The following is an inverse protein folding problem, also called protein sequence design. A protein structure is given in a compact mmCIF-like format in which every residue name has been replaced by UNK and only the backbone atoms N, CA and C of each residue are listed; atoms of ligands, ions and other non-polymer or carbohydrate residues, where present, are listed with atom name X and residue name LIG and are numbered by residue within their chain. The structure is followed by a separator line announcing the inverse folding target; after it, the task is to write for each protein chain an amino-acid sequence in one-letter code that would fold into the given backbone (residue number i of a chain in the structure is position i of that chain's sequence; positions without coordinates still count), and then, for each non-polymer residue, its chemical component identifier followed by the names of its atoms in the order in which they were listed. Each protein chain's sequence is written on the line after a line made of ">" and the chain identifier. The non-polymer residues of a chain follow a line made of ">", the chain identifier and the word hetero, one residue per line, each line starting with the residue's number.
data_IF_818392941835
#
_entry.id   IF_818392941835
#
_cell.length_a   1.000
_cell.length_b   1.000
_cell.length_c   1.000
_cell.angle_alpha   90.00
_cell.angle_beta   90.00
_cell.angle_gamma   90.00
#
_symmetry.space_group_name_H-M   'P 1'
#
loop_
_entity.id
_entity.type
_entity.pdbx_description
1 polymer ?
#
# COMPACT_ATOMS: atom_id res chain seq x y z
N UNK A 1 -54.79 42.38 -23.71
CA UNK A 1 -54.17 42.67 -24.75
C UNK A 1 -53.31 43.61 -25.17
N UNK A 2 -52.06 43.45 -24.39
CA UNK A 2 -51.19 42.29 -23.59
C UNK A 2 -49.80 43.27 -23.42
N UNK A 3 -50.00 43.31 -22.15
CA UNK A 3 -48.10 42.85 -21.21
C UNK A 3 -47.05 43.38 -21.95
N UNK A 4 -46.47 44.77 -21.76
CA UNK A 4 -44.83 44.92 -22.05
C UNK A 4 -44.46 43.64 -21.15
N UNK A 5 -43.37 43.14 -21.29
CA UNK A 5 -42.51 42.54 -20.84
C UNK A 5 -41.48 42.73 -20.20
N UNK A 6 -40.92 43.69 -19.12
CA UNK A 6 -39.61 44.04 -18.73
C UNK A 6 -39.23 42.71 -18.34
N UNK A 7 -38.09 42.32 -17.92
CA UNK A 7 -36.81 41.33 -17.23
C UNK A 7 -36.32 42.13 -17.03
N UNK A 8 -36.65 41.97 -15.35
CA UNK A 8 -35.04 42.48 -14.41
C UNK A 8 -34.09 41.61 -14.55
N UNK A 9 -32.92 41.99 -14.58
CA UNK A 9 -31.84 41.28 -14.41
C UNK A 9 -31.44 41.50 -12.87
N UNK A 10 -31.34 39.91 -12.15
CA UNK A 10 -31.50 40.16 -11.30
C UNK A 10 -29.83 39.32 -10.90
N UNK A 11 -28.82 40.23 -11.08
CA UNK A 11 -27.67 40.45 -10.58
C UNK A 11 -27.89 39.68 -9.21
N UNK A 12 -27.48 38.12 -9.11
CA UNK A 12 -27.32 38.15 -7.56
C UNK A 12 -25.85 37.30 -8.06
N UNK A 13 -24.97 38.29 -7.76
CA UNK A 13 -23.54 37.62 -7.14
C UNK A 13 -23.56 37.17 -5.98
N UNK A 14 -23.23 35.99 -5.42
CA UNK A 14 -22.81 35.57 -3.92
C UNK A 14 -21.38 36.10 -3.44
N UNK A 15 -21.74 36.94 -2.97
CA UNK A 15 -20.39 37.46 -1.95
C UNK A 15 -19.86 36.61 -1.08
N UNK A 16 -18.85 35.56 -1.66
CA UNK A 16 -17.93 34.82 -0.91
C UNK A 16 -16.50 35.46 -0.72
N UNK A 17 -17.29 36.25 0.97
CA UNK A 17 -16.81 36.66 1.87
C UNK A 17 -16.74 35.42 2.59
N UNK A 18 -15.13 35.20 2.64
CA UNK A 18 -15.04 33.77 3.35
C UNK A 18 -13.39 33.27 2.70
N UNK A 19 -11.94 34.00 2.61
CA UNK A 19 -10.68 33.66 2.68
C UNK A 19 -10.55 32.80 3.35
N UNK A 20 -10.19 31.54 3.82
CA UNK A 20 -9.36 31.01 4.28
C UNK A 20 -8.24 31.61 3.72
N UNK A 21 -7.69 32.70 4.43
CA UNK A 21 -5.95 32.81 4.57
C UNK A 21 -5.47 31.78 4.78
N UNK A 22 -4.65 31.01 4.12
CA UNK A 22 -3.21 29.72 4.45
C UNK A 22 -3.12 30.30 5.78
N UNK A 23 -3.25 29.81 7.08
CA UNK A 23 -2.94 29.88 8.32
C UNK A 23 -1.42 30.05 8.43
N UNK A 24 -0.63 31.31 8.13
CA UNK A 24 0.59 31.39 8.47
C UNK A 24 0.97 30.86 9.59
N UNK A 25 1.33 29.21 9.65
CA UNK A 25 1.65 28.30 10.75
C UNK A 25 3.08 28.71 11.32
N UNK A 26 4.03 29.75 10.57
CA UNK A 26 5.02 30.12 11.38
C UNK A 26 4.96 31.20 12.49
N UNK A 27 4.09 31.84 13.07
CA UNK A 27 3.97 32.37 14.74
C UNK A 27 3.78 31.05 15.80
N UNK A 28 2.90 30.63 15.39
CA UNK A 28 2.38 29.01 16.22
C UNK A 28 3.35 28.63 16.09
N UNK A 29 5.03 27.73 14.74
CA UNK A 29 5.95 27.51 14.95
C UNK A 29 7.05 28.38 15.64
N UNK A 30 6.81 29.44 15.49
CA UNK A 30 8.04 30.04 16.07
C UNK A 30 7.88 30.03 17.53
N UNK A 31 6.15 30.03 18.20
CA UNK A 31 5.74 29.89 19.53
C UNK A 31 5.92 28.88 20.07
N UNK A 32 5.89 27.51 19.19
CA UNK A 32 6.29 26.05 20.09
C UNK A 32 7.61 26.03 20.09
N UNK A 33 8.62 26.50 19.23
CA UNK A 33 10.08 26.50 19.66
C UNK A 33 10.87 27.44 20.81
N UNK A 34 9.96 28.34 20.68
CA UNK A 34 10.06 29.69 22.18
C UNK A 34 9.17 29.16 23.44
N UNK A 35 7.99 28.05 23.33
CA UNK A 35 7.87 27.35 24.29
C UNK A 35 8.58 26.55 25.12
N UNK A 36 9.29 25.15 24.16
CA UNK A 36 10.25 24.97 24.36
C UNK A 36 11.46 24.73 24.52
N UNK A 37 11.81 25.90 24.32
CA UNK A 37 13.47 26.78 24.83
C UNK A 37 13.23 27.33 26.00
N UNK A 38 11.74 28.36 26.28
CA UNK A 38 11.78 28.37 27.46
C UNK A 38 11.12 27.47 29.05
N UNK A 39 10.80 26.39 28.90
CA UNK A 39 11.02 25.62 29.63
C UNK A 39 11.98 25.07 30.05
N UNK A 40 12.67 25.79 31.26
CA UNK A 40 13.67 25.57 32.02
C UNK A 40 13.35 24.19 33.32
N UNK A 41 13.23 23.00 32.63
CA UNK A 41 13.17 21.80 33.37
C UNK A 41 13.39 20.67 32.59
N UNK A 42 14.38 19.74 33.11
CA UNK A 42 14.61 18.39 32.62
C UNK A 42 13.80 17.57 31.80
N UNK A 43 13.73 17.79 31.08
CA UNK A 43 13.25 17.37 29.30
C UNK A 43 14.14 17.79 28.12
N UNK A 44 15.34 17.04 28.02
CA UNK A 44 16.38 16.85 27.64
C UNK A 44 15.77 16.97 25.96
N UNK A 45 15.00 18.07 25.43
CA UNK A 45 14.91 18.15 23.68
C UNK A 45 16.41 17.36 23.18
N UNK A 46 16.40 16.07 23.04
CA UNK A 46 17.89 16.01 21.93
C UNK A 46 17.77 16.77 20.87
N UNK A 47 19.09 17.32 20.47
CA UNK A 47 19.27 18.52 19.44
C UNK A 47 18.57 17.58 18.71
N UNK A 48 18.37 16.82 18.11
CA UNK A 48 18.08 15.78 16.80
C UNK A 48 16.59 15.85 16.50
N UNK A 49 15.79 16.95 17.71
CA UNK A 49 14.50 17.59 17.33
C UNK A 49 14.36 18.72 16.58
N UNK A 50 15.18 19.64 17.30
CA UNK A 50 15.22 20.83 16.96
C UNK A 50 16.31 20.75 15.29
N UNK A 51 16.66 20.28 14.61
CA UNK A 51 17.01 19.91 13.33
C UNK A 51 16.36 19.46 12.71
N UNK A 52 15.75 18.27 13.10
CA UNK A 52 14.37 17.76 12.28
C UNK A 52 13.33 19.20 12.00
N UNK A 53 12.80 19.77 12.99
CA UNK A 53 12.00 20.62 13.04
C UNK A 53 12.32 21.84 11.96
N UNK A 54 13.68 22.17 12.06
CA UNK A 54 14.46 23.33 11.07
C UNK A 54 14.63 22.91 9.59
N UNK A 55 14.63 21.57 8.86
CA UNK A 55 14.39 21.15 7.92
C UNK A 55 13.75 20.95 7.40
N UNK A 56 12.22 20.62 8.11
CA UNK A 56 10.80 20.63 8.12
C UNK A 56 10.46 22.29 7.81
N UNK A 57 11.08 23.17 8.38
CA UNK A 57 10.73 24.75 8.00
C UNK A 57 11.42 25.18 6.67
N UNK A 58 12.92 24.86 6.54
CA UNK A 58 12.92 25.22 5.75
C UNK A 58 12.68 24.10 4.32
N UNK A 59 11.99 23.28 4.22
CA UNK A 59 11.41 22.72 3.16
C UNK A 59 9.80 23.47 2.70
N UNK A 60 9.49 24.01 3.98
CA UNK A 60 8.43 25.34 3.43
C UNK A 60 8.64 26.26 3.18
N UNK A 61 9.46 26.93 3.25
CA UNK A 61 10.00 28.32 3.20
C UNK A 61 10.31 28.60 1.60
N UNK A 62 9.73 29.38 1.19
CA UNK A 62 9.74 29.77 -0.55
C UNK A 62 10.68 30.59 -1.17
N UNK A 63 11.34 31.12 0.11
CA UNK A 63 12.81 31.73 -0.19
C UNK A 63 14.17 31.60 0.36
N UNK A 64 14.41 30.35 -0.72
CA UNK A 64 15.65 30.04 -1.38
C UNK A 64 15.95 30.07 -3.19
N UNK A 65 15.53 30.98 -3.86
CA UNK A 65 15.53 31.65 -4.87
C UNK A 65 17.09 31.83 -4.36
N UNK A 66 18.77 31.62 -5.34
CA UNK A 66 19.75 32.52 -4.69
C UNK A 66 20.25 32.49 -3.33
N UNK A 67 21.21 31.39 -3.02
CA UNK A 67 22.36 31.00 -2.53
C UNK A 67 22.68 29.21 -2.15
N UNK A 68 23.98 29.39 -2.78
CA UNK A 68 24.45 27.80 -2.71
C UNK A 68 24.61 27.94 -1.54
N UNK A 69 23.92 26.85 -0.56
CA UNK A 69 24.74 26.36 0.67
C UNK A 69 24.22 25.22 0.70
N UNK A 70 25.60 24.23 1.60
CA UNK A 70 26.56 23.43 1.38
C UNK A 70 25.65 22.03 1.24
N UNK A 71 25.20 21.31 0.00
CA UNK A 71 24.79 20.08 -0.19
C UNK A 71 25.37 19.23 0.59
N UNK A 72 26.19 18.82 1.24
CA UNK A 72 26.77 17.92 2.36
C UNK A 72 26.43 17.79 3.53
N UNK A 73 25.71 18.71 4.09
CA UNK A 73 25.40 18.91 5.33
C UNK A 73 24.20 18.55 5.78
N UNK A 74 23.31 17.92 4.55
CA UNK A 74 21.95 17.22 4.90
C UNK A 74 22.28 15.58 4.82
N UNK A 75 23.32 14.87 4.72
CA UNK A 75 23.76 13.44 4.18
C UNK A 75 24.01 12.94 5.60
N UNK A 76 24.31 13.84 6.58
CA UNK A 76 24.80 13.27 7.99
C UNK A 76 23.47 12.85 9.30
N UNK A 77 22.45 12.76 8.69
CA UNK A 77 21.84 12.78 9.91
C UNK A 77 21.18 11.53 10.10
N UNK A 78 21.77 10.88 11.07
CA UNK A 78 21.61 9.13 11.39
C UNK A 78 20.47 9.26 12.53
N UNK A 79 18.97 8.37 11.39
CA UNK A 79 18.12 8.35 12.88
C UNK A 79 17.91 7.32 13.93
N UNK A 80 18.46 7.99 14.94
CA UNK A 80 18.21 7.02 15.76
C UNK A 80 16.36 7.32 16.74
N UNK A 81 15.82 6.20 15.88
CA UNK A 81 14.37 6.19 16.21
C UNK A 81 13.91 6.01 17.71
N UNK A 82 13.28 6.88 18.06
CA UNK A 82 12.44 6.77 19.81
C UNK A 82 11.70 5.12 19.44
N UNK A 83 11.94 4.02 20.27
CA UNK A 83 11.23 3.13 20.60
C UNK A 83 9.85 3.64 21.20
N UNK A 84 8.91 4.00 20.26
CA UNK A 84 7.67 4.29 21.10
C UNK A 84 7.04 2.60 21.71
N UNK A 85 6.66 2.94 22.82
CA UNK A 85 6.32 1.61 23.91
C UNK A 85 5.12 1.56 23.33
N UNK A 86 4.84 0.02 22.76
CA UNK A 86 3.62 -0.59 22.40
C UNK A 86 2.39 -0.42 23.62
N UNK A 87 1.72 -0.02 23.40
CA UNK A 87 0.50 -0.23 24.60
C UNK A 87 -0.16 -1.64 24.72
N UNK A 88 0.21 -1.99 25.92
CA UNK A 88 -0.37 -3.86 26.28
C UNK A 88 -1.98 -3.63 25.52
N UNK A 89 -2.21 -4.50 24.48
CA UNK A 89 -3.63 -4.74 24.34
C UNK A 89 -3.71 -6.12 25.11
N UNK A 90 -4.97 -6.41 26.17
CA UNK A 90 -5.09 -7.26 27.07
C UNK A 90 -4.17 -8.76 26.58
N UNK A 91 -3.53 -9.02 27.58
CA UNK A 91 -3.24 -10.73 27.42
C UNK A 91 -4.34 -11.68 27.90
N UNK A 92 -4.28 -12.11 26.65
CA UNK A 92 -5.25 -13.50 26.68
C UNK A 92 -4.30 -14.22 27.49
N UNK A 93 -4.85 -14.90 28.84
CA UNK A 93 -4.07 -15.63 29.17
C UNK A 93 -3.36 -17.11 28.00
N UNK A 94 -2.51 -17.32 28.13
CA UNK A 94 -2.02 -18.36 27.12
C UNK A 94 -2.80 -19.44 27.66
N UNK A 95 -3.39 -19.78 26.37
CA UNK A 95 -4.16 -20.96 26.58
C UNK A 95 -3.12 -22.58 26.38
N UNK A 96 -3.18 -22.50 27.40
CA UNK A 96 -1.75 -24.16 27.77
C UNK A 96 -2.45 -25.22 27.35
N UNK A 97 -2.45 -25.20 25.71
CA UNK A 97 -2.27 -26.39 25.32
C UNK A 97 -1.45 -27.35 25.14
N UNK A 98 -1.84 -28.69 25.32
CA UNK A 98 -1.58 -30.11 25.30
C UNK A 98 -0.54 -30.21 24.06
N UNK A 99 0.79 -30.19 24.65
CA UNK A 99 1.55 -30.52 23.07
C UNK A 99 2.49 -32.05 23.36
N UNK A 100 2.04 -32.81 22.57
CA UNK A 100 2.70 -34.31 22.35
C UNK A 100 3.76 -34.24 21.19
N UNK A 101 4.66 -35.23 21.34
CA UNK A 101 5.72 -35.15 20.25
C UNK A 101 5.50 -36.30 19.59
N UNK A 102 6.45 -36.10 18.17
CA UNK A 102 6.63 -37.81 17.41
C UNK A 102 5.19 -38.26 17.17
N UNK A 103 4.23 -38.05 17.25
CA UNK A 103 2.77 -38.47 17.11
C UNK A 103 2.74 -39.45 15.69
N UNK A 104 2.51 -40.61 15.55
CA UNK A 104 1.87 -41.61 14.62
C UNK A 104 0.62 -41.02 14.09
N UNK A 105 0.60 -40.41 12.78
CA UNK A 105 -1.36 -39.96 12.33
C UNK A 105 -1.09 -41.09 11.14
N UNK A 106 -0.51 -41.88 10.66
CA UNK A 106 -0.44 -42.96 9.43
C UNK A 106 0.64 -43.76 9.65
N UNK A 107 1.11 -44.83 7.88
CA UNK A 107 1.91 -45.32 8.56
C UNK A 107 2.79 -44.36 7.99
N UNK A 108 3.13 -43.43 6.73
CA UNK A 108 3.99 -42.64 6.33
C UNK A 108 4.39 -41.22 7.23
N UNK A 109 3.40 -40.63 8.16
CA UNK A 109 3.52 -39.89 8.33
C UNK A 109 3.48 -39.52 9.98
N UNK A 110 4.49 -39.22 10.77
CA UNK A 110 4.65 -38.71 11.72
C UNK A 110 4.72 -37.00 11.93
N UNK A 111 4.37 -36.62 12.86
CA UNK A 111 4.38 -35.51 13.66
C UNK A 111 5.23 -34.70 14.59
N UNK A 112 6.15 -34.25 14.07
CA UNK A 112 7.27 -33.77 15.40
C UNK A 112 6.61 -32.83 16.49
N UNK A 113 5.34 -32.45 16.38
CA UNK A 113 4.26 -31.73 17.70
C UNK A 113 3.29 -32.38 16.79
N UNK A 114 2.26 -31.97 17.88
CA UNK A 114 1.18 -32.35 17.71
C UNK A 114 0.12 -31.34 18.83
N UNK A 115 -0.57 -30.27 18.79
CA UNK A 115 -1.56 -29.46 19.37
C UNK A 115 -3.07 -29.86 19.48
N UNK A 116 -3.28 -30.06 20.94
CA UNK A 116 -4.77 -30.69 21.59
C UNK A 116 -5.30 -29.22 21.50
N UNK A 117 -6.49 -28.86 20.85
CA UNK A 117 -7.51 -27.75 20.59
C UNK A 117 -8.14 -28.52 21.43
N UNK A 118 -8.80 -27.79 22.66
CA UNK A 118 -10.12 -27.39 23.15
C UNK A 118 -11.55 -26.97 22.21
N UNK A 119 -12.88 -27.51 22.60
CA UNK A 119 -13.47 -27.22 21.34
C UNK A 119 -13.90 -25.96 21.83
N UNK A 120 -14.48 -25.47 20.71
CA UNK A 120 -14.77 -24.02 20.46
C UNK A 120 -13.20 -22.95 20.36
N UNK A 121 -12.20 -23.64 20.15
CA UNK A 121 -10.70 -22.82 19.69
C UNK A 121 -10.98 -22.07 18.07
N UNK A 122 -10.67 -21.43 18.03
CA UNK A 122 -10.14 -20.79 16.73
C UNK A 122 -8.79 -20.18 16.62
N UNK A 123 -8.50 -21.03 15.33
CA UNK A 123 -6.77 -21.18 15.12
C UNK A 123 -6.75 -20.55 13.63
N UNK A 124 -5.98 -18.93 13.87
CA UNK A 124 -5.68 -18.44 12.23
C UNK A 124 -4.33 -18.52 11.90
N UNK A 125 -3.57 -18.85 12.49
CA UNK A 125 -1.97 -18.96 12.07
C UNK A 125 -1.83 -20.61 12.27
N UNK A 126 -2.44 -21.86 12.25
CA UNK A 126 -1.46 -22.68 12.69
C UNK A 126 -0.15 -22.44 12.56
N UNK A 127 0.78 -23.04 13.61
CA UNK A 127 2.18 -23.27 13.30
C UNK A 127 2.20 -24.44 12.30
N UNK A 128 3.22 -23.97 11.43
CA UNK A 128 3.60 -25.03 10.08
C UNK A 128 5.37 -25.35 10.62
N UNK A 129 5.93 -25.83 9.34
CA UNK A 129 7.49 -26.65 9.47
C UNK A 129 8.53 -25.42 8.75
N UNK A 130 9.23 -24.71 8.49
CA UNK A 130 10.83 -24.40 7.86
C UNK A 130 10.78 -25.93 6.86
N UNK A 131 10.85 -26.78 7.44
CA UNK A 131 11.27 -28.16 7.26
C UNK A 131 10.19 -28.68 6.22
N UNK A 132 10.46 -28.94 5.02
CA UNK A 132 8.96 -29.92 3.71
C UNK A 132 8.97 -31.61 4.31
N UNK A 133 10.00 -31.79 5.32
CA UNK A 133 9.51 -33.35 5.30
C UNK A 133 9.18 -33.17 7.28
N UNK A 134 9.01 -32.36 7.56
CA UNK A 134 8.26 -32.12 8.99
C UNK A 134 7.16 -31.36 9.32
N UNK A 135 6.07 -32.50 9.84
CA UNK A 135 4.76 -32.10 9.98
C UNK A 135 4.30 -31.43 11.40
N UNK A 136 3.75 -30.74 11.19
CA UNK A 136 2.93 -30.19 12.75
C UNK A 136 1.26 -29.80 12.55
N UNK A 137 1.02 -30.81 13.45
CA UNK A 137 -0.10 -31.37 13.87
C UNK A 137 -1.67 -30.18 14.98
N UNK A 138 -2.55 -30.23 14.10
CA UNK A 138 -3.46 -29.48 15.16
C UNK A 138 -4.78 -30.61 15.54
N UNK A 139 -5.40 -31.22 16.25
CA UNK A 139 -5.87 -31.99 16.93
C UNK A 139 -7.44 -31.04 17.58
N UNK A 140 -8.41 -30.77 16.83
CA UNK A 140 -9.40 -30.14 17.05
C UNK A 140 -11.02 -30.76 17.71
N UNK A 141 -11.12 -30.69 19.23
CA UNK A 141 -12.13 -31.33 19.89
C UNK A 141 -13.38 -30.86 19.31
N UNK A 142 -14.52 -31.08 17.93
CA UNK A 142 -15.97 -30.85 17.59
C UNK A 142 -16.80 -30.91 18.70
N UNK A 143 -17.73 -30.27 18.62
CA UNK A 143 -19.05 -30.29 18.78
C UNK A 143 -20.06 -30.38 18.17
N UNK A 144 -21.27 -31.26 18.09
CA UNK A 144 -22.25 -31.45 17.11
C UNK A 144 -22.56 -30.22 16.40
N UNK A 145 -22.88 -29.14 16.62
CA UNK A 145 -23.12 -27.62 16.08
C UNK A 145 -21.81 -26.71 15.71
N UNK A 146 -20.81 -27.02 15.76
CA UNK A 146 -19.57 -26.57 15.61
C UNK A 146 -19.43 -26.37 14.42
N UNK A 147 -18.62 -25.16 13.54
CA UNK A 147 -18.53 -24.57 12.23
C UNK A 147 -17.05 -25.05 12.31
N UNK A 148 -16.79 -25.77 11.40
CA UNK A 148 -15.49 -26.43 10.55
C UNK A 148 -14.22 -25.27 11.30
N UNK A 149 -13.00 -25.46 11.95
CA UNK A 149 -12.15 -24.38 12.17
C UNK A 149 -11.81 -24.58 11.19
N UNK A 150 -11.37 -25.20 10.09
CA UNK A 150 -10.74 -24.70 8.74
C UNK A 150 -11.10 -22.83 8.35
N UNK A 151 -12.66 -22.92 8.67
CA UNK A 151 -12.51 -21.48 8.46
C UNK A 151 -12.12 -20.39 8.58
N UNK A 152 -11.42 -21.06 9.92
CA UNK A 152 -10.68 -19.94 10.69
C UNK A 152 -9.16 -19.67 10.16
N UNK A 153 -8.72 -20.73 9.46
CA UNK A 153 -7.54 -20.43 9.10
C UNK A 153 -7.50 -19.55 7.76
N UNK A 154 -5.89 -18.59 8.03
CA UNK A 154 -6.11 -17.11 7.61
C UNK A 154 -5.01 -17.31 6.35
N UNK A 155 -4.55 -18.69 5.75
CA UNK A 155 -4.04 -19.24 4.40
C UNK A 155 -4.28 -18.93 3.24
N UNK A 156 -3.60 -18.51 2.37
CA UNK A 156 -3.93 -18.33 0.99
C UNK A 156 -3.65 -19.48 0.42
N UNK A 157 -4.89 -20.52 0.74
CA UNK A 157 -4.95 -21.99 0.32
C UNK A 157 -5.50 -21.85 -0.65
N UNK A 158 -4.26 -22.81 -1.45
CA UNK A 158 -4.81 -22.97 -3.36
C UNK A 158 -4.33 -24.21 -3.80
N UNK A 159 -4.26 -24.23 -5.33
CA UNK A 159 -3.33 -25.81 -5.75
C UNK A 159 -2.28 -25.70 -5.40
N UNK A 160 -1.66 -27.58 -5.52
CA UNK A 160 -2.62 -28.23 -5.95
C UNK A 160 -3.55 -28.63 -4.83
N UNK A 161 -4.96 -29.33 -5.15
CA UNK A 161 -6.02 -29.27 -4.15
C UNK A 161 -5.98 -30.75 -4.48
N UNK A 162 -6.34 -31.64 -3.69
CA UNK A 162 -6.74 -32.55 -3.93
C UNK A 162 -7.96 -33.30 -2.45
N UNK A 163 -8.86 -34.31 -2.81
CA UNK A 163 -9.51 -34.44 -1.77
C UNK A 163 -9.63 -36.33 -1.65
N UNK A 164 -9.57 -37.23 -1.03
CA UNK A 164 -10.12 -38.46 -0.84
C UNK A 164 -11.55 -38.80 -1.27
N UNK A 165 -11.78 -40.31 -1.65
CA UNK A 165 -13.21 -40.13 -2.17
C UNK A 165 -14.16 -40.63 -1.17
N UNK A 166 -15.13 -40.44 -1.04
CA UNK A 166 -15.89 -40.91 0.50
C UNK A 166 -16.41 -42.27 0.09
N UNK A 167 -16.02 -42.80 -1.27
CA UNK A 167 -16.03 -44.60 -1.64
C UNK A 167 -14.34 -44.84 -1.03
N UNK A 168 -13.55 -44.16 -0.55
CA UNK A 168 -12.40 -44.83 -0.40
C UNK A 168 -11.51 -44.33 0.92
N UNK A 169 -12.34 -44.18 2.18
CA UNK A 169 -11.90 -43.08 2.98
C UNK A 169 -10.39 -43.33 3.79
N UNK A 170 -10.16 -42.70 4.28
CA UNK A 170 -8.79 -42.87 4.59
C UNK A 170 -8.53 -43.33 6.61
N UNK A 171 -7.89 -44.01 7.31
CA UNK A 171 -7.95 -44.01 8.46
C UNK A 171 -6.84 -43.52 9.25
N UNK A 172 -7.02 -42.42 10.21
CA UNK A 172 -6.41 -41.32 11.08
C UNK A 172 -6.12 -41.90 12.60
N UNK A 173 -5.08 -42.24 12.57
CA UNK A 173 -4.78 -42.91 14.01
C UNK A 173 -5.09 -41.71 14.89
N UNK A 174 -5.60 -40.75 15.05
CA UNK A 174 -5.81 -39.81 15.97
C UNK A 174 -7.25 -39.90 15.96
N UNK A 175 -8.17 -40.12 15.21
CA UNK A 175 -9.56 -39.56 15.11
C UNK A 175 -9.81 -41.14 15.76
N UNK A 176 -10.54 -41.46 16.64
CA UNK A 176 -10.88 -42.28 17.01
C UNK A 176 -12.36 -41.90 17.87
N UNK A 177 -13.20 -42.93 18.06
CA UNK A 177 -14.76 -42.97 18.20
C UNK A 177 -14.76 -43.40 19.95
N UNK A 178 -16.02 -43.35 20.21
CA UNK A 178 -15.93 -43.39 21.92
C UNK A 178 -15.04 -44.71 22.45
N UNK A 179 -15.20 -45.59 21.57
CA UNK A 179 -14.75 -46.97 21.98
C UNK A 179 -12.77 -46.55 21.63
N UNK A 180 -12.74 -46.00 21.40
CA UNK A 180 -11.34 -46.03 20.80
C UNK A 180 -10.69 -46.28 19.38
N UNK A 181 -11.72 -46.74 19.27
CA UNK A 181 -11.73 -47.32 17.21
C UNK A 181 -11.37 -46.53 16.31
N UNK A 182 -10.73 -46.71 15.50
CA UNK A 182 -10.30 -45.64 14.41
C UNK A 182 -11.04 -44.94 13.53
N UNK A 183 -11.63 -44.21 13.07
CA UNK A 183 -12.70 -43.77 12.48
C UNK A 183 -12.29 -43.37 10.67
N UNK A 184 -13.40 -43.68 9.95
CA UNK A 184 -13.10 -43.31 8.68
C UNK A 184 -12.90 -41.93 8.30
N UNK A 185 -11.81 -40.90 8.02
CA UNK A 185 -12.32 -40.03 7.20
C UNK A 185 -12.33 -39.81 6.33
N UNK A 186 -12.51 -38.38 5.49
CA UNK A 186 -12.33 -37.38 4.34
C UNK A 186 -10.93 -36.95 4.37
N UNK A 187 -9.64 -37.21 3.65
CA UNK A 187 -8.22 -36.20 3.66
C UNK A 187 -8.48 -35.28 2.48
N UNK A 188 -8.39 -33.91 2.72
CA UNK A 188 -8.36 -32.89 2.29
C UNK A 188 -6.98 -32.27 2.13
N UNK A 189 -5.90 -31.95 0.76
CA UNK A 189 -4.86 -31.48 0.92
C UNK A 189 -4.85 -30.03 -0.26
N UNK A 190 -4.06 -29.06 0.36
CA UNK A 190 -4.33 -27.59 0.03
C UNK A 190 -2.88 -27.09 -0.05
N UNK A 191 -2.24 -26.27 -0.87
CA UNK A 191 -1.11 -25.30 -0.32
C UNK A 191 -1.02 -24.32 -0.22
N UNK A 192 -0.42 -23.53 0.52
CA UNK A 192 -0.69 -22.22 0.48
C UNK A 192 0.09 -21.35 -0.56
N UNK A 193 -0.59 -20.84 -1.39
CA UNK A 193 0.31 -19.92 -2.28
C UNK A 193 0.84 -18.94 -2.75
N UNK A 194 1.15 -18.49 -0.97
CA UNK A 194 2.01 -17.54 -0.57
C UNK A 194 1.37 -15.92 -0.84
N UNK A 195 2.39 -15.91 -1.35
CA UNK A 195 1.62 -13.77 -1.28
C UNK A 195 2.32 -13.16 -2.60
N UNK A 196 1.38 -12.05 -2.99
CA UNK A 196 2.51 -11.09 -4.00
C UNK A 196 3.16 -9.93 -3.14
N UNK A 197 4.24 -9.47 -3.65
CA UNK A 197 4.98 -8.53 -3.28
C UNK A 197 6.23 -7.88 -4.35
N UNK A 198 6.07 -6.46 -4.21
CA UNK A 198 6.79 -5.17 -4.90
C UNK A 198 7.78 -5.94 -5.20
N UNK A 199 8.34 -5.53 -6.23
CA UNK A 199 9.80 -6.27 -6.28
C UNK A 199 10.75 -5.00 -6.08
N UNK A 200 10.30 -3.84 -5.65
CA UNK A 200 11.17 -2.65 -5.07
C UNK A 200 11.16 -3.21 -3.67
N UNK A 201 10.27 -4.02 -3.34
CA UNK A 201 10.42 -4.26 -1.63
C UNK A 201 11.71 -5.28 -1.27
N UNK A 202 12.32 -4.84 -0.30
CA UNK A 202 13.24 -5.73 0.51
C UNK A 202 12.76 -6.81 0.53
N UNK A 203 13.56 -8.35 -0.14
CA UNK A 203 12.81 -9.69 -0.49
C UNK A 203 13.46 -10.27 0.92
N UNK A 204 14.90 -10.04 1.46
CA UNK A 204 15.02 -10.74 2.35
C UNK A 204 14.11 -10.88 4.29
N UNK A 205 13.85 -10.15 4.76
CA UNK A 205 13.06 -10.28 5.50
C UNK A 205 11.57 -11.46 5.07
N UNK A 206 10.91 -10.96 3.74
CA UNK A 206 9.92 -11.74 2.59
C UNK A 206 9.93 -13.32 2.71
N UNK A 207 11.79 -13.20 2.21
CA UNK A 207 12.19 -14.76 2.19
C UNK A 207 11.62 -15.65 3.33
N UNK A 208 11.74 -15.45 4.97
CA UNK A 208 11.55 -16.09 5.84
C UNK A 208 10.66 -16.90 5.99
N UNK A 209 10.67 -18.32 5.67
CA UNK A 209 9.06 -19.47 5.56
C UNK A 209 8.51 -18.76 7.30
N UNK A 210 7.07 -18.35 7.17
CA UNK A 210 6.02 -18.48 7.84
C UNK A 210 5.60 -19.68 8.86
N UNK A 211 7.18 -20.03 9.90
CA UNK A 211 6.78 -21.02 10.76
C UNK A 211 5.42 -21.09 11.85
N UNK A 212 5.54 -19.49 12.63
CA UNK A 212 4.68 -19.72 13.69
C UNK A 212 4.32 -18.12 13.15
N UNK A 213 3.00 -17.82 13.25
CA UNK A 213 2.62 -16.46 14.00
C UNK A 213 1.59 -16.01 15.10
N UNK A 214 2.15 -15.53 15.99
CA UNK A 214 1.11 -15.47 17.28
C UNK A 214 0.27 -14.09 17.22
N UNK A 215 -0.54 -14.22 17.49
CA UNK A 215 -1.61 -12.88 17.59
C UNK A 215 -1.29 -11.90 17.90
N UNK A 216 -0.19 -11.33 19.08
CA UNK A 216 0.57 -10.64 19.78
C UNK A 216 2.21 -10.62 18.72
N UNK A 217 2.74 -11.52 18.22
CA UNK A 217 3.33 -11.05 17.14
C UNK A 217 3.11 -9.63 16.05
N UNK A 218 1.91 -10.13 15.41
CA UNK A 218 0.93 -9.88 14.06
C UNK A 218 0.58 -8.35 14.58
N UNK A 219 -0.25 -8.42 15.65
CA UNK A 219 -0.46 -7.29 16.17
C UNK A 219 0.49 -6.12 16.69
N UNK A 220 1.96 -6.82 17.07
CA UNK A 220 3.06 -5.98 17.26
C UNK A 220 4.12 -5.45 16.17
N UNK A 221 3.93 -6.08 15.27
CA UNK A 221 4.02 -5.99 13.58
C UNK A 221 2.97 -4.99 13.33
N UNK A 222 2.33 -5.30 13.59
CA UNK A 222 0.53 -4.11 12.79
C UNK A 222 0.57 -2.69 13.43
N UNK A 223 1.48 -3.01 14.71
CA UNK A 223 1.41 -1.46 15.51
C UNK A 223 2.65 -1.01 14.84
N UNK A 224 3.61 -1.49 14.62
CA UNK A 224 5.01 -1.29 14.21
C UNK A 224 4.96 -0.95 12.42
N UNK A 225 3.87 -1.46 12.39
CA UNK A 225 3.90 -1.23 10.81
C UNK A 225 2.61 0.45 11.04
N UNK A 226 2.11 0.32 11.83
CA UNK A 226 0.99 1.53 11.85
C UNK A 226 1.94 2.86 12.28
N UNK A 227 2.86 2.33 13.04
CA UNK A 227 3.94 3.03 13.21
C UNK A 227 4.73 4.00 12.54
N UNK A 228 5.21 3.15 12.15
CA UNK A 228 5.83 3.57 10.48
C UNK A 228 5.39 4.47 9.47
N UNK A 229 4.09 3.82 9.21
CA UNK A 229 3.27 4.43 8.66
C UNK A 229 2.57 5.87 9.57
N UNK A 230 2.51 5.93 10.35
CA UNK A 230 2.06 7.27 11.33
C UNK A 230 3.14 8.22 11.15
N UNK A 231 4.24 7.71 11.18
CA UNK A 231 5.72 8.77 11.26
C UNK A 231 5.65 8.67 9.79
N UNK A 232 5.58 8.25 9.10
CA UNK A 232 5.12 8.81 7.32
C UNK A 232 4.67 9.47 7.06
N UNK A 233 3.08 9.12 7.42
CA UNK A 233 1.72 9.67 7.47
C UNK A 233 1.45 11.69 7.80
N UNK A 234 3.02 12.50 7.41
CA UNK A 234 2.95 13.88 7.69
C UNK A 234 2.53 14.21 6.74
N UNK A 235 1.69 15.50 6.83
CA UNK A 235 1.28 16.40 5.87
C UNK A 235 1.95 16.23 4.60
N UNK A 236 3.33 16.17 4.30
CA UNK A 236 4.41 16.31 2.91
C UNK A 236 3.96 14.29 2.33
N UNK A 237 3.84 13.11 2.63
CA UNK A 237 3.32 12.30 2.16
C UNK A 237 2.25 12.39 1.73
N UNK A 238 0.73 12.74 2.39
CA UNK A 238 0.05 12.51 2.16
C UNK A 238 0.02 13.47 0.72
N UNK A 239 0.31 14.82 0.96
CA UNK A 239 0.24 15.74 -0.75
C UNK A 239 1.20 14.99 -1.35
N UNK A 240 2.28 14.38 -0.93
CA UNK A 240 2.97 13.98 -2.34
C UNK A 240 2.50 12.85 -3.08
N UNK A 241 1.66 11.99 -2.23
CA UNK A 241 0.84 10.68 -2.72
C UNK A 241 -0.32 10.76 -3.42
N UNK A 242 -0.94 12.19 -3.10
CA UNK A 242 -2.08 12.85 -4.06
C UNK A 242 -1.66 13.11 -5.28
N UNK A 243 -0.46 14.37 -5.17
CA UNK A 243 0.40 14.62 -6.19
C UNK A 243 0.50 13.56 -7.33
N UNK A 244 1.17 12.93 -7.11
CA UNK A 244 1.46 11.71 -7.77
C UNK A 244 0.52 10.47 -8.17
N UNK A 245 -0.61 10.31 -7.32
CA UNK A 245 -1.65 9.48 -7.65
C UNK A 245 -2.64 11.26 -9.15
N UNK A 246 -2.29 12.14 -8.91
CA UNK A 246 -3.09 13.10 -9.94
C UNK A 246 -2.04 12.72 -11.05
N UNK A 247 -1.17 12.50 -11.28
CA UNK A 247 -0.23 12.90 -12.43
C UNK A 247 -0.19 11.65 -12.79
N UNK A 248 -0.82 10.10 -11.85
CA UNK A 248 -1.07 9.14 -12.67
C UNK A 248 -2.24 8.96 -13.06
N UNK A 249 -3.17 9.64 -13.16
CA UNK A 249 -4.72 10.11 -13.30
C UNK A 249 -4.73 10.19 -14.90
N UNK A 250 -3.55 11.46 -14.79
CA UNK A 250 -3.63 12.25 -15.76
C UNK A 250 -2.57 11.98 -17.39
N UNK A 251 -1.65 10.92 -16.67
CA UNK A 251 -0.91 9.86 -17.49
C UNK A 251 -1.66 9.14 -18.67
N UNK A 252 -2.47 8.16 -17.81
CA UNK A 252 -3.50 7.15 -17.81
C UNK A 252 -4.68 7.75 -19.15
N UNK A 253 -5.19 8.85 -18.36
CA UNK A 253 -6.08 9.73 -19.26
C UNK A 253 -5.66 10.38 -20.73
N UNK A 254 -4.42 11.08 -20.37
CA UNK A 254 -4.29 12.25 -21.16
C UNK A 254 -4.87 13.36 -21.12
N UNK A 255 -5.32 13.44 -22.67
CA UNK A 255 -6.38 15.02 -22.55
C UNK A 255 -7.54 14.48 -22.36
N UNK A 256 -8.08 13.36 -22.89
CA UNK A 256 -9.16 13.06 -22.89
C UNK A 256 -10.18 13.35 -24.34
N UNK A 257 -9.64 14.28 -25.05
CA UNK A 257 -10.83 14.46 -26.14
C UNK A 257 -10.02 13.74 -27.15
N UNK A 258 -11.11 12.84 -28.00
CA UNK A 258 -11.37 12.81 -29.51
C UNK A 258 -9.87 12.69 -30.10
N UNK A 259 -9.51 11.76 -30.68
CA UNK A 259 -8.16 12.39 -32.04
C UNK A 259 -8.92 12.80 -32.67
N UNK A 260 -8.52 14.34 -32.53
CA UNK A 260 -8.91 15.53 -33.92
C UNK A 260 -7.58 16.20 -34.68
N UNK A 261 -6.46 16.20 -33.38
CA UNK A 261 -5.15 16.76 -34.53
C UNK A 261 -3.99 16.33 -33.87
N UNK A 262 -3.18 16.17 -34.99
CA UNK A 262 -1.85 15.77 -35.72
C UNK A 262 -1.11 16.56 -33.93
N UNK A 263 -0.38 15.26 -33.42
CA UNK A 263 0.51 15.83 -32.42
C UNK A 263 1.84 15.31 -33.02
N UNK A 264 3.00 15.87 -32.72
CA UNK A 264 4.17 16.03 -33.63
C UNK A 264 4.88 15.41 -32.23
N UNK A 265 5.08 14.08 -31.86
CA UNK A 265 5.79 13.46 -31.25
C UNK A 265 6.89 13.03 -31.62
N UNK A 266 8.39 13.12 -30.77
CA UNK A 266 9.84 12.73 -30.88
C UNK A 266 9.16 10.89 -30.77
N UNK A 267 10.57 10.29 -31.94
CA UNK A 267 10.07 8.98 -31.80
C UNK A 267 10.29 7.96 -30.32
N UNK A 268 10.82 8.53 -29.90
CA UNK A 268 11.11 8.37 -27.98
C UNK A 268 9.88 8.37 -27.12
N UNK A 269 8.72 9.54 -27.87
CA UNK A 269 7.66 9.84 -26.91
C UNK A 269 6.68 9.08 -28.12
N UNK A 270 6.86 8.62 -28.78
CA UNK A 270 5.71 7.81 -29.67
C UNK A 270 5.90 6.33 -28.73
N UNK A 271 7.11 5.69 -28.76
CA UNK A 271 7.90 4.72 -28.55
C UNK A 271 6.85 4.46 -27.10
N UNK A 272 7.38 5.71 -26.46
CA UNK A 272 6.70 5.54 -24.62
C UNK A 272 5.00 5.64 -24.75
N UNK A 273 4.65 6.49 -25.60
CA UNK A 273 2.71 6.59 -25.83
C UNK A 273 2.46 5.03 -26.14
N UNK A 274 3.29 4.31 -26.86
CA UNK A 274 2.91 2.75 -27.50
C UNK A 274 2.81 1.69 -26.30
N UNK A 275 4.07 2.23 -25.79
CA UNK A 275 4.18 1.11 -24.79
C UNK A 275 2.48 1.42 -23.67
N UNK A 276 2.81 2.98 -23.11
CA UNK A 276 1.89 3.06 -21.85
C UNK A 276 0.15 2.03 -22.52
N UNK A 277 -0.01 2.53 -23.45
CA UNK A 277 -1.26 2.19 -24.69
C UNK A 277 -1.40 0.53 -24.65
N UNK A 278 0.06 -0.15 -24.54
CA UNK A 278 -0.37 -1.71 -24.62
C UNK A 278 -0.83 -2.50 -23.20
N UNK A 279 0.28 -1.57 -21.98
CA UNK A 279 0.04 -2.23 -20.93
C UNK A 279 -1.30 -1.21 -20.56
N UNK A 280 -2.11 -0.65 -20.50
CA UNK A 280 -3.69 -0.34 -20.92
C UNK A 280 -4.15 -0.93 -21.31
N UNK A 281 -4.24 -1.98 -22.43
CA UNK A 281 -5.01 -3.08 -23.08
C UNK A 281 -4.69 -4.07 -22.10
N UNK A 282 -3.45 -4.63 -21.63
CA UNK A 282 -3.37 -5.67 -20.91
C UNK A 282 -4.38 -5.43 -19.91
N UNK A 283 -3.92 -4.26 -18.76
CA UNK A 283 -5.01 -3.87 -17.81
C UNK A 283 -6.52 -3.95 -17.70
N UNK A 284 -6.75 -3.53 -18.98
CA UNK A 284 -8.07 -3.55 -19.26
C UNK A 284 -8.83 -5.16 -19.96
N UNK A 285 -7.88 -6.12 -19.62
CA UNK A 285 -8.17 -6.87 -20.08
C UNK A 285 -8.76 -7.59 -22.10
N UNK A 286 -8.76 -6.71 -22.56
CA UNK A 286 -9.05 -6.57 -24.11
C UNK A 286 -10.01 -5.54 -24.51
N UNK A 287 -10.26 -4.93 -23.82
CA UNK A 287 -11.58 -3.87 -23.84
C UNK A 287 -10.44 -2.50 -24.70
N UNK A 288 -11.30 -2.22 -25.89
CA UNK A 288 -10.73 -1.16 -26.89
C UNK A 288 -10.55 0.00 -26.15
N UNK A 289 -9.55 0.66 -26.48
CA UNK A 289 -9.26 2.44 -25.76
C UNK A 289 -9.27 2.72 -26.95
N UNK A 290 -10.46 3.84 -27.45
CA UNK A 290 -10.77 5.00 -28.16
C UNK A 290 -9.37 5.76 -28.48
N UNK A 291 -9.21 6.14 -29.40
CA UNK A 291 -8.49 6.84 -29.55
C UNK A 291 -8.70 8.25 -29.21
N UNK A 292 -7.53 8.68 -28.68
CA UNK A 292 -7.56 9.85 -27.52
C UNK A 292 -6.49 11.04 -28.04
N UNK A 293 -6.61 12.39 -27.99
CA UNK A 293 -6.09 13.36 -28.27
C UNK A 293 -4.50 13.10 -27.73
N UNK A 294 -3.13 12.74 -28.65
CA UNK A 294 -2.09 12.80 -27.92
C UNK A 294 -1.70 13.91 -27.89
N UNK A 295 -1.56 15.18 -27.38
CA UNK A 295 -1.03 16.04 -27.02
C UNK A 295 -0.69 16.18 -25.94
N UNK A 296 0.46 16.67 -25.33
CA UNK A 296 1.54 16.82 -24.16
C UNK A 296 0.59 18.00 -23.40
N UNK A 297 0.61 17.22 -22.18
CA UNK A 297 0.04 18.10 -20.72
C UNK A 297 1.07 18.89 -20.74
N UNK A 298 0.55 20.35 -20.17
CA UNK A 298 2.20 21.40 -19.92
C UNK A 298 1.22 22.31 -18.85
N UNK A 299 2.24 22.02 -17.55
CA UNK A 299 2.28 22.93 -16.46
C UNK A 299 2.18 24.73 -17.13
N UNK A 300 0.99 25.43 -16.44
CA UNK A 300 1.28 26.69 -16.66
C UNK A 300 0.48 27.80 -15.59
N UNK A 301 0.91 28.37 -15.74
CA UNK A 301 0.18 29.53 -15.01
C UNK A 301 -0.87 30.49 -15.70
N UNK A 302 -2.26 30.47 -15.00
CA UNK A 302 -3.65 31.12 -15.60
C UNK A 302 -3.36 32.68 -15.47
N UNK A 303 -3.91 33.61 -15.96
CA UNK A 303 -4.27 34.79 -15.97
C UNK A 303 -4.11 35.63 -15.00
N UNK A 304 -4.43 34.66 -13.66
CA UNK A 304 -5.12 35.07 -12.23
C UNK A 304 -3.99 34.71 -11.66
N UNK A 305 -2.70 34.22 -12.29
CA UNK A 305 -1.61 33.45 -11.48
C UNK A 305 -1.41 32.07 -10.56
N UNK A 306 -2.51 31.63 -11.02
CA UNK A 306 -2.55 30.41 -10.58
C UNK A 306 -2.36 29.45 -11.43
N UNK A 307 -1.50 27.87 -10.76
CA UNK A 307 -1.52 27.05 -11.84
C UNK A 307 -2.81 25.97 -11.94
N UNK A 308 -2.45 25.79 -13.48
CA UNK A 308 -2.94 24.73 -14.10
C UNK A 308 -2.13 23.96 -15.29
N UNK A 309 -3.08 23.14 -15.06
CA UNK A 309 -2.44 21.62 -16.00
C UNK A 309 -3.15 21.60 -17.45
N UNK A 310 -2.77 22.13 -18.58
CA UNK A 310 -3.79 21.83 -20.19
C UNK A 310 -2.79 21.56 -21.17
N UNK A 311 -3.84 20.71 -22.04
CA UNK A 311 -3.07 20.42 -23.24
C UNK A 311 -2.40 20.95 -24.00
N UNK A 312 -1.96 20.75 -24.65
CA UNK A 312 -0.84 21.51 -25.92
C UNK A 312 -1.70 22.23 -26.86
N UNK A 313 -2.62 21.48 -27.14
CA UNK A 313 -3.66 22.03 -28.45
C UNK A 313 -5.11 22.52 -27.48
N UNK A 314 -5.03 23.26 -26.59
CA UNK A 314 -5.92 23.67 -25.63
C UNK A 314 -5.74 25.03 -26.03
N UNK A 315 -6.97 25.59 -26.80
CA UNK A 315 -6.91 27.32 -27.25
C UNK A 315 -7.84 28.06 -26.45
N UNK A 316 -8.63 28.82 -26.03
CA UNK A 316 -9.29 29.23 -25.52
C UNK A 316 -10.13 30.07 -26.48
N UNK A 317 -9.89 30.14 -27.85
CA UNK A 317 -10.95 30.62 -28.75
C UNK A 317 -10.83 29.68 -29.81
N UNK A 318 -10.42 28.75 -29.98
CA UNK A 318 -10.40 27.69 -30.76
C UNK A 318 -10.62 26.39 -30.74
N UNK A 319 -10.34 26.16 -29.84
CA UNK A 319 -10.01 24.44 -29.11
C UNK A 319 -10.57 24.37 -27.71
N UNK A 320 -11.51 24.88 -27.14
CA UNK A 320 -11.89 24.45 -25.78
C UNK A 320 -12.66 22.90 -25.33
N UNK A 321 -12.44 22.53 -26.10
CA UNK A 321 -12.42 20.93 -25.83
C UNK A 321 -11.53 20.17 -25.23
N UNK A 322 -10.57 20.79 -25.37
CA UNK A 322 -9.42 20.04 -24.62
C UNK A 322 -9.21 20.09 -23.16
N UNK A 323 -8.23 19.10 -22.62
CA UNK A 323 -8.20 19.10 -21.15
C UNK A 323 -7.42 20.73 -20.55
N UNK A 324 -8.57 21.26 -19.80
CA UNK A 324 -7.82 22.36 -18.99
C UNK A 324 -8.45 22.13 -17.30
N UNK A 325 -7.36 21.35 -16.92
CA UNK A 325 -7.25 21.28 -15.38
C UNK A 325 -6.70 22.43 -14.58
N UNK A 326 -8.11 22.68 -13.59
CA UNK A 326 -7.85 23.32 -12.63
C UNK A 326 -7.82 22.88 -11.10
N UNK A 327 -7.65 21.24 -11.06
CA UNK A 327 -6.92 21.03 -9.41
C UNK A 327 -5.30 21.03 -8.82
N UNK A 328 -4.52 21.33 -9.16
CA UNK A 328 -3.38 21.77 -9.03
C UNK A 328 -3.76 23.13 -8.31
N UNK A 329 -4.54 24.16 -8.65
CA UNK A 329 -5.25 25.32 -7.76
C UNK A 329 -6.35 24.73 -6.63
N UNK A 330 -6.85 23.98 -6.54
CA UNK A 330 -8.29 23.82 -5.93
C UNK A 330 -8.13 22.51 -5.22
N UNK A 331 -6.80 21.75 -5.32
CA UNK A 331 -6.09 21.00 -4.10
C UNK A 331 -4.90 20.78 -3.25
N UNK A 332 -4.82 20.36 -2.28
CA UNK A 332 -3.70 20.09 -1.74
C UNK A 332 -2.41 18.99 -2.60
N UNK A 333 -1.97 19.64 -3.52
CA UNK A 333 -0.61 18.78 -4.72
C UNK A 333 0.37 19.29 -4.08
N UNK A 334 1.31 19.20 -4.46
CA UNK A 334 3.23 19.44 -4.41
C UNK A 334 3.21 20.67 -5.70
N UNK A 335 2.86 21.55 -5.33
CA UNK A 335 3.20 22.28 -6.92
C UNK A 335 4.57 22.41 -7.16
N UNK A 336 5.50 22.39 -6.47
CA UNK A 336 6.72 22.54 -7.25
C UNK A 336 6.84 20.97 -7.77
N UNK A 337 6.61 20.02 -7.30
CA UNK A 337 6.54 18.75 -7.87
C UNK A 337 6.27 18.49 -8.91
N UNK A 338 4.90 18.79 -9.18
CA UNK A 338 3.93 19.14 -10.61
C UNK A 338 4.16 20.02 -11.73
N UNK A 339 5.31 20.99 -11.27
CA UNK A 339 5.68 21.80 -12.04
C UNK A 339 7.19 21.19 -12.60
N UNK A 340 8.13 20.50 -11.91
CA UNK A 340 8.90 19.62 -11.88
C UNK A 340 9.09 18.78 -13.21
N UNK A 341 7.85 17.91 -12.84
CA UNK A 341 7.28 17.03 -13.82
C UNK A 341 6.93 17.10 -15.18
N UNK A 342 6.07 18.17 -15.30
CA UNK A 342 5.40 18.75 -16.30
C UNK A 342 6.56 19.22 -17.36
N UNK A 343 7.41 19.94 -16.78
CA UNK A 343 8.82 20.90 -17.64
C UNK A 343 9.73 19.39 -17.48
N UNK A 344 9.90 18.35 -17.37
CA UNK A 344 10.71 17.48 -17.34
C UNK A 344 12.04 17.87 -16.75
N UNK A 345 12.06 18.67 -15.45
CA UNK A 345 13.34 18.77 -14.57
C UNK A 345 13.71 17.82 -13.63
N UNK A 346 14.12 17.03 -14.49
CA UNK A 346 14.66 15.23 -14.04
C UNK A 346 15.63 15.75 -12.26
N UNK A 347 15.94 17.21 -11.44
CA UNK A 347 17.28 17.55 -11.17
C UNK A 347 16.53 17.61 -10.43
N UNK A 348 15.61 18.63 -10.42
CA UNK A 348 14.51 18.78 -9.08
C UNK A 348 13.55 17.28 -8.71
N UNK A 349 12.92 16.84 -9.74
CA UNK A 349 12.28 15.56 -9.07
C UNK A 349 13.23 14.55 -8.37
N UNK A 350 14.32 14.54 -8.59
CA UNK A 350 15.09 13.59 -8.01
C UNK A 350 15.36 14.02 -6.77
N UNK A 351 16.27 15.09 -6.65
CA UNK A 351 16.14 15.65 -5.26
C UNK A 351 15.26 15.80 -4.11
N UNK A 352 13.80 16.13 -4.83
CA UNK A 352 12.86 15.87 -3.88
C UNK A 352 12.06 14.37 -3.76
N UNK A 353 11.80 13.80 -4.61
CA UNK A 353 12.01 12.08 -4.30
C UNK A 353 13.05 11.53 -3.40
N UNK A 354 14.50 11.99 -3.39
CA UNK A 354 15.17 11.51 -2.38
C UNK A 354 14.96 12.22 -0.95
N UNK A 355 14.46 13.28 -0.83
CA UNK A 355 14.13 13.71 0.66
C UNK A 355 13.35 12.74 1.05
N UNK A 356 12.20 12.65 0.37
CA UNK A 356 10.99 12.25 0.27
C UNK A 356 11.43 10.43 0.91
N UNK A 357 12.21 9.73 0.37
CA UNK A 357 13.10 8.44 0.62
C UNK A 357 13.43 8.85 1.97
N UNK A 358 14.68 9.38 1.93
CA UNK A 358 14.76 9.74 3.31
C UNK A 358 14.22 9.91 4.54
N UNK A 359 12.47 10.05 4.26
CA UNK A 359 11.51 10.70 5.33
C UNK A 359 10.74 8.70 5.06
N UNK A 360 11.23 7.79 4.45
CA UNK A 360 10.58 6.87 4.18
C UNK A 360 9.14 6.71 3.47
N UNK A 361 9.20 7.51 2.55
CA UNK A 361 7.93 7.46 1.31
C UNK A 361 8.54 8.20 0.09
N UNK A 362 7.57 8.13 -1.41
CA UNK A 362 7.66 8.27 -1.86
C UNK A 362 8.14 7.32 -2.85
N UNK A 363 8.63 7.38 -4.74
CA UNK A 363 8.75 6.60 -5.37
C UNK A 363 10.28 6.10 -5.55
N UNK A 364 10.74 6.85 -4.73
CA UNK A 364 12.34 6.03 -4.46
C UNK A 364 12.59 5.37 -2.75
N UNK A 365 11.27 5.27 -2.18
CA UNK A 365 11.74 4.62 -1.14
C UNK A 365 11.14 3.14 -1.38
N UNK A 366 12.07 2.15 -0.27
CA UNK A 366 11.62 0.67 -0.55
C UNK A 366 10.21 0.14 -0.40
N UNK A 367 9.65 -0.07 -1.27
CA UNK A 367 8.45 -0.77 -0.85
C UNK A 367 7.99 -1.28 0.13
N UNK A 368 6.73 -1.80 0.75
CA UNK A 368 6.56 -2.24 1.77
C UNK A 368 5.14 -3.44 1.17
N UNK A 369 5.09 -3.04 0.13
CA UNK A 369 3.59 -3.42 -0.71
C UNK A 369 3.39 -4.89 -0.91
N UNK A 370 2.69 -5.58 0.22
CA UNK A 370 2.47 -7.48 0.25
C UNK A 370 0.54 -7.54 -0.07
N UNK A 371 0.52 -7.81 -1.34
CA UNK A 371 -1.22 -8.26 -1.63
C UNK A 371 -1.15 -10.24 -1.00
N UNK A 372 -2.27 -10.68 -0.70
CA UNK A 372 -2.75 -11.62 -1.14
C UNK A 372 -2.34 -12.40 -2.38
N UNK A 373 -2.09 -13.82 -2.23
CA UNK A 373 -2.18 -14.44 -3.61
C UNK A 373 -3.52 -14.17 -4.36
N UNK A 374 -4.73 -14.13 -3.97
CA UNK A 374 -6.02 -13.91 -4.72
C UNK A 374 -5.92 -12.52 -5.05
N UNK A 375 -5.35 -11.89 -4.43
CA UNK A 375 -5.57 -10.02 -4.74
C UNK A 375 -5.35 -10.41 -6.61
N UNK A 376 -6.84 -9.30 -7.26
CA UNK A 376 -6.61 -9.42 -8.65
C UNK A 376 -5.64 -8.19 -9.16
N UNK A 377 -5.31 -7.73 -7.87
CA UNK A 377 -3.90 -6.71 -8.68
C UNK A 377 -2.77 -7.21 -8.90
N UNK A 378 -2.31 -6.74 -10.02
CA UNK A 378 -1.28 -7.39 -10.49
C UNK A 378 0.17 -6.41 -10.63
N UNK A 379 0.38 -5.20 -10.16
CA UNK A 379 0.84 -3.92 -10.15
C UNK A 379 1.04 -3.47 -8.77
N UNK A 380 2.20 -3.14 -7.96
CA UNK A 380 2.04 -1.97 -7.31
C UNK A 380 1.22 -0.98 -7.16
N UNK A 381 0.63 -0.55 -6.40
CA UNK A 381 -0.19 0.59 -6.30
C UNK A 381 0.20 2.03 -5.57
N UNK A 382 1.59 1.86 -5.36
CA UNK A 382 2.99 3.11 -5.23
C UNK A 382 3.63 2.67 -6.51
N UNK A 383 3.83 4.24 -7.43
CA UNK A 383 4.56 3.70 -8.56
C UNK A 383 6.02 4.34 -8.06
N UNK A 384 7.05 3.70 -8.63
CA UNK A 384 8.19 3.43 -8.55
C UNK A 384 9.24 3.76 -9.41
N UNK A 385 10.75 4.45 -9.37
CA UNK A 385 11.67 4.61 -10.46
C UNK A 385 11.65 3.38 -10.99
N UNK A 386 11.79 2.97 -11.80
CA UNK A 386 12.61 1.73 -12.87
C UNK A 386 14.29 2.42 -12.82
N UNK A 387 15.22 1.33 -13.57
CA UNK A 387 16.64 1.80 -13.89
C UNK A 387 16.69 2.76 -14.78
N UNK A 388 15.92 3.49 -15.62
CA UNK A 388 15.63 4.62 -16.53
C UNK A 388 15.15 5.58 -15.69
N UNK A 389 14.88 5.64 -13.95
CA UNK A 389 14.68 6.62 -13.76
C UNK A 389 13.02 6.97 -14.43
N UNK A 390 12.21 6.41 -14.78
CA UNK A 390 10.53 6.43 -14.88
C UNK A 390 10.30 5.92 -13.96
N UNK A 391 9.29 6.89 -13.61
CA UNK A 391 7.65 6.66 -13.35
C UNK A 391 6.99 5.68 -13.58
N UNK A 392 7.27 4.49 -12.95
CA UNK A 392 5.96 3.47 -13.77
C UNK A 392 5.25 2.78 -12.21
N UNK A 393 4.51 2.02 -13.14
CA UNK A 393 3.96 0.49 -11.69
C UNK A 393 4.20 -0.38 -12.02
N UNK A 394 5.37 -1.27 -10.80
CA UNK A 394 5.92 -2.07 -11.02
C UNK A 394 5.14 -3.41 -10.67
N UNK A 395 5.00 -4.46 -11.57
CA UNK A 395 4.65 -5.67 -11.01
C UNK A 395 4.98 -6.11 -9.56
N UNK A 396 3.63 -6.72 -9.16
CA UNK A 396 3.43 -7.62 -8.18
C UNK A 396 3.98 -9.36 -8.32
N UNK A 397 5.57 -9.53 -8.12
CA UNK A 397 5.78 -10.66 -8.02
C UNK A 397 5.12 -11.64 -7.03
N UNK A 398 5.27 -13.06 -6.96
CA UNK A 398 4.45 -13.72 -6.50
C UNK A 398 6.22 -14.74 -5.37
N UNK A 399 5.06 -14.62 -4.53
CA UNK A 399 6.22 -15.22 -3.04
C UNK A 399 5.67 -16.23 -2.96
N UNK A 400 6.25 -17.64 -3.16
CA UNK A 400 5.92 -18.76 -3.37
C UNK A 400 5.84 -19.38 -1.63
N UNK A 401 5.23 -20.01 -1.07
CA UNK A 401 4.78 -20.48 -0.03
C UNK A 401 5.05 -22.40 0.02
N UNK A 402 6.08 -22.75 0.64
CA UNK A 402 6.25 -24.32 0.55
C UNK A 402 5.09 -24.74 1.57
N UNK A 403 4.12 -23.99 2.30
CA UNK A 403 3.37 -24.75 3.51
C UNK A 403 2.16 -25.59 2.52
N UNK A 404 2.33 -26.62 3.06
CA UNK A 404 0.85 -27.57 2.57
C UNK A 404 0.29 -28.21 3.86
N UNK A 405 -1.16 -28.27 3.37
CA UNK A 405 -2.17 -28.42 4.61
C UNK A 405 -2.59 -29.64 4.31
N UNK A 406 -2.76 -30.43 5.12
CA UNK A 406 -3.39 -31.92 5.42
C UNK A 406 -4.23 -31.41 6.55
N UNK A 407 -5.79 -31.83 5.81
CA UNK A 407 -6.92 -32.24 6.85
C UNK A 407 -7.11 -33.50 6.82
N UNK A 408 -7.66 -33.83 7.89
CA UNK A 408 -8.69 -35.40 8.35
C UNK A 408 -10.15 -34.96 8.97
N UNK A 409 -10.69 -35.00 8.05
CA UNK A 409 -12.15 -34.85 8.81
C UNK A 409 -12.83 -36.44 8.65
N UNK A 410 -13.17 -36.83 10.00
CA UNK A 410 -14.48 -38.06 10.28
C UNK A 410 -15.60 -38.10 9.63
N UNK A 411 -15.95 -39.08 8.58
CA UNK A 411 -17.12 -39.60 7.97
C UNK A 411 -17.83 -39.01 9.21
N UNK A 412 -19.31 -38.38 8.97
CA UNK A 412 -20.59 -38.81 9.95
C UNK A 412 -21.11 -40.19 9.81
N UNK A 413 -21.34 -40.81 10.75
CA UNK A 413 -21.81 -42.03 10.91
C UNK A 413 -23.19 -41.71 10.59
N UNK A 414 -23.75 -42.45 9.77
CA UNK A 414 -25.19 -42.16 8.93
C UNK A 414 -26.15 -42.77 10.11
#
# INVERSE_FOLDING_TARGET
>A
MDEGNTSQDNDHTPSAAGFVVGVDLRPRIKQLLQLLESRQGSLLVPDDISSKLDAIITYFTPETNENQLDRESMLSVTIDTPLIQPRAIFPSEPLNIPVKYNVKISHKIILSKLYEHPAGTQLEYPETSADSNTYVGHLFQLQKDETSPLGNIVYSQGAPMGQSSKKSPVKCYLLVDHNGRQVECIRKSSTCQGCKTCENASMEPLKIPHVQASRELLAERLQLESAINAMSTGPARTILRRTVAHINALKKRGCGFPFQEVTLLTPDEELQWTTMREEGLLARRGQEISELCRGRLLYTVNKEGRPVICCEHYNSHTSRHHLLDYTPSREQLDLNYLEAYFSNDVEELLAMEKVASHLGFGPRAPCMTVENYSAQRTHCSIEHRNEDDQLTSIPLIQMPCKSRFLLYSPLEEE
#
